data_IF_034028749821
#
_entry.id   IF_034028749821
#
_cell.length_a   1.000
_cell.length_b   1.000
_cell.length_c   1.000
_cell.angle_alpha   90.00
_cell.angle_beta   90.00
_cell.angle_gamma   90.00
#
_symmetry.space_group_name_H-M   'P 1'
#
loop_
_entity.id
_entity.type
_entity.pdbx_description
1 polymer ?
#
# COMPACT_ATOMS: atom_id res chain seq x y z
N UNK A 1 16.10 -14.17 -9.00
CA UNK A 1 15.46 -13.58 -7.88
C UNK A 1 14.69 -13.51 -7.05
N UNK A 2 14.31 -12.74 -5.37
CA UNK A 2 13.41 -13.22 -5.06
C UNK A 2 11.84 -13.79 -4.70
N UNK A 3 11.63 -14.44 -4.41
CA UNK A 3 10.32 -15.05 -3.97
C UNK A 3 9.57 -13.99 -3.61
N UNK A 4 8.00 -14.29 -3.91
CA UNK A 4 6.99 -12.97 -3.71
C UNK A 4 7.34 -12.65 -2.32
N UNK A 5 6.72 -14.21 -1.44
CA UNK A 5 6.78 -14.38 -0.03
C UNK A 5 8.06 -13.28 0.84
N UNK A 6 9.39 -13.74 -0.02
CA UNK A 6 10.55 -12.92 0.59
C UNK A 6 10.78 -11.37 0.10
N UNK A 7 9.71 -10.96 -1.07
CA UNK A 7 10.18 -9.68 -1.69
C UNK A 7 8.75 -8.76 -0.75
N UNK A 8 7.46 -9.45 -0.23
CA UNK A 8 6.77 -8.87 0.31
C UNK A 8 7.26 -8.71 1.78
N UNK A 9 7.80 -9.66 2.72
CA UNK A 9 7.96 -9.23 3.87
C UNK A 9 9.10 -8.43 3.84
N UNK A 10 10.01 -8.11 2.79
CA UNK A 10 11.71 -7.16 2.80
C UNK A 10 10.74 -5.47 2.88
N UNK A 11 9.37 -5.83 2.39
CA UNK A 11 8.76 -4.21 1.85
C UNK A 11 8.12 -4.25 3.21
N UNK A 12 7.76 -5.05 3.46
CA UNK A 12 6.44 -4.65 5.24
C UNK A 12 7.15 -4.66 6.58
N UNK A 13 8.28 -5.17 6.52
CA UNK A 13 9.30 -4.67 7.80
C UNK A 13 9.91 -3.26 7.51
N UNK A 14 10.44 -2.87 6.27
CA UNK A 14 10.70 -1.79 6.05
C UNK A 14 9.62 -0.66 6.40
N UNK A 15 8.31 -1.04 5.63
CA UNK A 15 7.38 -0.20 5.85
C UNK A 15 6.74 -0.02 7.49
N UNK A 16 6.78 -0.65 8.60
CA UNK A 16 7.12 -0.47 9.80
C UNK A 16 7.53 0.90 10.22
N UNK A 17 8.82 1.14 9.79
CA UNK A 17 9.41 2.44 10.33
C UNK A 17 9.07 3.43 9.30
N UNK A 18 9.23 3.61 8.19
CA UNK A 18 8.50 4.64 7.09
C UNK A 18 7.27 5.05 7.19
N UNK A 19 5.84 3.74 7.46
CA UNK A 19 4.67 4.36 7.87
C UNK A 19 4.41 4.71 9.70
N UNK A 20 5.36 4.26 10.03
CA UNK A 20 5.45 4.64 11.36
C UNK A 20 5.40 5.83 12.05
N UNK A 21 6.60 6.75 11.12
CA UNK A 21 7.37 8.29 11.22
C UNK A 21 6.16 8.53 10.32
N UNK A 22 5.91 8.28 9.40
CA UNK A 22 4.41 8.99 9.01
C UNK A 22 3.20 9.26 9.57
N UNK A 23 2.51 8.14 10.45
CA UNK A 23 1.80 7.94 10.98
C UNK A 23 1.47 9.02 12.23
N UNK A 24 2.88 9.32 12.67
CA UNK A 24 3.22 9.78 13.97
C UNK A 24 2.94 11.52 13.47
N UNK A 25 3.80 11.61 11.91
CA UNK A 25 3.35 13.05 11.49
C UNK A 25 1.73 13.42 11.59
N UNK A 26 1.36 12.52 10.69
CA UNK A 26 -0.13 12.52 10.50
C UNK A 26 -0.95 13.09 11.89
N UNK A 27 -0.60 11.95 13.29
CA UNK A 27 -1.34 12.49 14.36
C UNK A 27 -1.06 13.49 15.05
N UNK A 28 0.19 14.08 14.65
CA UNK A 28 0.74 15.48 15.38
C UNK A 28 0.12 16.54 14.26
N UNK A 29 -0.28 16.59 13.07
CA UNK A 29 -0.75 17.14 12.33
C UNK A 29 -2.52 17.14 12.37
N UNK A 30 -2.83 16.19 13.80
CA UNK A 30 -4.13 16.30 13.58
C UNK A 30 -4.78 15.92 12.09
N UNK A 31 -4.29 15.38 11.42
CA UNK A 31 -4.90 14.82 10.29
C UNK A 31 -5.48 13.94 9.85
N UNK A 32 -5.70 12.80 11.25
CA UNK A 32 -6.21 11.39 11.25
C UNK A 32 -7.96 11.90 11.85
N UNK A 33 -8.51 10.86 11.04
CA UNK A 33 -9.99 10.26 11.17
C UNK A 33 -10.14 9.03 12.08
N UNK A 34 -10.30 9.40 13.63
CA UNK A 34 -10.05 8.09 14.40
C UNK A 34 -11.31 6.88 13.98
N UNK A 35 -12.71 7.65 13.52
CA UNK A 35 -13.49 6.80 12.61
C UNK A 35 -13.35 6.28 11.79
N UNK A 36 -12.21 7.00 10.76
CA UNK A 36 -11.87 5.71 9.15
C UNK A 36 -10.97 5.32 9.91
N UNK A 37 -9.96 5.15 10.58
CA UNK A 37 -9.01 4.44 11.44
C UNK A 37 -9.27 3.24 11.85
N UNK A 38 -9.93 3.45 12.71
CA UNK A 38 -10.96 2.27 13.71
C UNK A 38 -11.92 1.12 12.27
N UNK A 39 -12.05 1.92 10.88
CA UNK A 39 -13.23 1.15 10.35
C UNK A 39 -12.34 0.34 9.51
N UNK A 40 -10.67 0.68 9.32
CA UNK A 40 -9.79 0.08 8.37
C UNK A 40 -9.36 -0.67 9.44
N UNK A 41 -8.57 -0.35 10.31
CA UNK A 41 -7.45 -1.40 11.61
C UNK A 41 -7.56 -3.33 11.00
N UNK A 42 -8.66 -3.69 12.04
CA UNK A 42 -9.21 -4.76 12.03
C UNK A 42 -9.43 -5.66 11.05
N UNK A 43 -10.00 -5.00 9.96
CA UNK A 43 -10.63 -5.67 8.65
C UNK A 43 -9.21 -5.85 7.91
N UNK A 44 -8.26 -4.64 7.90
CA UNK A 44 -7.02 -4.16 7.19
C UNK A 44 -5.91 -5.31 7.53
N UNK A 45 -6.04 -5.59 8.95
CA UNK A 45 -4.72 -6.44 9.48
C UNK A 45 -5.07 -7.72 9.04
N UNK A 46 -6.86 -8.29 9.44
CA UNK A 46 -7.16 -9.27 8.92
C UNK A 46 -6.80 -10.26 7.26
N UNK A 47 -6.95 -9.07 6.85
CA UNK A 47 -6.88 -9.10 4.82
C UNK A 47 -5.13 -9.44 4.79
N UNK A 48 -4.46 -8.43 5.66
CA UNK A 48 -3.04 -8.31 5.38
C UNK A 48 -2.29 -9.81 5.88
N UNK A 49 -2.50 -10.46 7.19
CA UNK A 49 -2.55 -11.73 7.52
C UNK A 49 -2.67 -13.02 6.45
N UNK A 50 -4.17 -13.08 5.77
CA UNK A 50 -4.32 -13.69 5.15
C UNK A 50 -3.70 -14.21 4.24
N UNK A 51 -3.72 -12.68 3.50
CA UNK A 51 -2.30 -12.27 2.52
C UNK A 51 -0.65 -13.08 2.74
N UNK A 52 -0.56 -12.42 3.62
CA UNK A 52 1.02 -13.23 3.89
C UNK A 52 1.18 -15.06 4.07
N UNK A 53 0.03 -15.08 4.80
CA UNK A 53 -0.18 -16.88 4.71
C UNK A 53 -0.64 -17.44 3.51
N UNK A 54 -1.01 -16.79 2.40
CA UNK A 54 -1.44 -17.43 1.08
C UNK A 54 -0.09 -17.31 0.21
N UNK A 55 0.78 -15.93 0.10
CA UNK A 55 2.12 -15.97 -0.65
C UNK A 55 2.91 -16.75 0.28
N UNK A 56 2.63 -16.99 1.11
CA UNK A 56 3.97 -18.03 1.68
C UNK A 56 3.69 -19.36 1.65
N UNK A 57 2.71 -19.80 1.61
CA UNK A 57 2.28 -21.18 0.77
C UNK A 57 1.91 -21.89 -0.54
N UNK A 58 2.29 -20.44 -1.62
CA UNK A 58 1.80 -20.93 -2.70
C UNK A 58 3.13 -20.50 -3.43
N UNK A 59 3.56 -21.46 -4.97
CA UNK A 59 4.80 -21.28 -5.35
C UNK A 59 4.82 -20.04 -5.87
N UNK A 60 5.53 -19.53 -5.92
CA UNK A 60 5.65 -17.80 -6.29
C UNK A 60 6.19 -17.92 -7.65
N UNK A 61 6.35 -18.91 -8.65
CA UNK A 61 6.39 -18.61 -10.03
C UNK A 61 4.64 -18.58 -10.31
N UNK A 62 4.35 -19.83 -9.71
CA UNK A 62 2.55 -19.38 -10.19
C UNK A 62 1.81 -18.27 -9.91
N UNK A 63 2.35 -17.07 -8.66
CA UNK A 63 1.87 -15.83 -8.22
C UNK A 63 2.02 -14.93 -9.38
N UNK A 64 3.63 -14.68 -9.75
CA UNK A 64 4.04 -13.64 -10.33
C UNK A 64 3.77 -13.38 -11.46
N UNK A 65 2.91 -14.10 -12.27
CA UNK A 65 1.60 -13.55 -13.37
C UNK A 65 0.32 -12.80 -12.73
N UNK A 66 0.13 -13.40 -11.94
CA UNK A 66 -1.36 -12.67 -11.16
C UNK A 66 -1.09 -11.52 -10.48
N UNK A 67 -0.03 -11.34 -9.79
CA UNK A 67 0.71 -10.42 -9.09
C UNK A 67 0.96 -8.61 -10.10
N UNK A 68 1.29 -9.38 -11.43
CA UNK A 68 1.66 -9.12 -12.45
C UNK A 68 0.49 -7.99 -12.99
N UNK A 69 -0.16 -8.93 -13.20
CA UNK A 69 -1.89 -8.52 -13.67
C UNK A 69 -2.62 -7.69 -12.98
N UNK A 70 -2.63 -8.05 -11.66
CA UNK A 70 -3.00 -7.36 -10.73
C UNK A 70 -2.61 -6.13 -10.67
N UNK A 71 -1.19 -5.45 -10.64
CA UNK A 71 -0.54 -4.44 -10.49
C UNK A 71 -0.91 -3.70 -11.60
N UNK A 72 -0.63 -4.56 -12.82
CA UNK A 72 -1.10 -3.35 -13.97
C UNK A 72 -2.49 -3.07 -14.33
N UNK A 73 -3.46 -3.79 -13.78
CA UNK A 73 -4.98 -3.24 -13.79
C UNK A 73 -5.14 -2.27 -12.60
N UNK A 74 -4.14 -2.19 -11.21
CA UNK A 74 -4.53 -1.03 -9.98
C UNK A 74 -4.01 0.21 -11.08
N UNK A 75 -2.45 -0.12 -11.32
CA UNK A 75 -2.07 0.90 -12.40
C UNK A 75 -2.82 2.16 -13.30
N UNK A 76 -3.51 1.15 -14.13
CA UNK A 76 -4.77 1.56 -15.22
C UNK A 76 -5.77 2.36 -14.21
N UNK A 77 -6.39 1.78 -13.20
CA UNK A 77 -7.20 2.13 -12.67
C UNK A 77 -6.96 3.38 -11.86
N UNK A 78 -5.85 3.64 -11.18
CA UNK A 78 -5.11 4.81 -10.96
C UNK A 78 -5.09 6.22 -11.69
N UNK A 79 -4.24 5.96 -12.85
CA UNK A 79 -4.40 6.60 -14.14
C UNK A 79 -6.10 6.86 -14.72
N UNK A 80 -7.07 6.05 -14.52
CA UNK A 80 -8.57 6.41 -14.82
C UNK A 80 -8.62 7.20 -14.26
N UNK A 81 -8.53 7.80 -12.88
CA UNK A 81 -8.96 8.54 -11.39
C UNK A 81 -8.18 10.05 -11.76
N UNK A 82 -7.28 10.60 -12.93
CA UNK A 82 -6.80 11.43 -13.41
C UNK A 82 -7.59 12.43 -14.06
N UNK A 83 -8.39 11.69 -15.27
CA UNK A 83 -9.62 12.31 -15.72
C UNK A 83 -10.59 12.27 -15.34
N UNK A 84 -11.11 11.72 -14.07
CA UNK A 84 -12.51 11.62 -13.52
C UNK A 84 -12.74 12.96 -12.69
N UNK A 85 -14.31 13.44 -12.78
CA UNK A 85 -14.68 14.33 -12.03
C UNK A 85 -14.73 13.76 -10.25
N UNK A 86 -13.60 14.59 -9.64
CA UNK A 86 -13.34 14.38 -8.20
C UNK A 86 -14.88 15.31 -7.90
N UNK A 87 -15.72 14.70 -7.49
CA UNK A 87 -16.78 15.17 -6.56
C UNK A 87 -16.78 14.77 -5.23
N UNK A 88 -16.92 16.00 -4.54
CA UNK A 88 -17.00 15.93 -3.07
C UNK A 88 -17.74 14.50 -2.49
N UNK A 89 -17.61 14.30 -1.34
CA UNK A 89 -18.52 12.82 -1.00
C UNK A 89 -19.07 13.24 -0.01
N UNK A 90 -20.46 13.03 -0.17
CA UNK A 90 -21.42 13.62 0.84
C UNK A 90 -21.47 12.32 1.89
N UNK A 91 -21.19 12.62 3.10
CA UNK A 91 -21.29 11.44 4.44
C UNK A 91 -20.18 10.92 4.23
N UNK A 92 -20.32 9.92 5.39
CA UNK A 92 -19.34 8.87 5.85
C UNK A 92 -18.74 7.77 4.70
N UNK A 93 -17.59 7.57 4.38
CA UNK A 93 -17.34 5.86 3.59
C UNK A 93 -17.98 4.69 4.01
N UNK A 94 -18.65 4.16 2.48
CA UNK A 94 -19.24 3.68 2.96
C UNK A 94 -18.52 2.49 2.54
N UNK A 95 -18.69 1.07 3.11
CA UNK A 95 -18.25 -0.37 2.65
C UNK A 95 -16.43 -0.35 3.24
N UNK A 96 -15.95 0.72 4.42
CA UNK A 96 -14.60 0.48 4.54
C UNK A 96 -14.10 -0.41 4.93
N UNK A 97 -14.33 -1.49 6.00
CA UNK A 97 -14.21 -2.98 6.23
C UNK A 97 -14.01 -3.94 4.95
N UNK A 98 -14.67 -3.96 4.14
CA UNK A 98 -14.67 -4.77 2.58
C UNK A 98 -13.52 -3.67 1.90
N UNK A 99 -13.19 -2.82 1.93
CA UNK A 99 -12.10 -2.18 1.38
C UNK A 99 -10.68 -2.25 1.73
N UNK A 100 -10.91 -2.53 3.32
CA UNK A 100 -9.77 -2.41 4.20
C UNK A 100 -9.35 -3.70 3.94
N UNK A 101 -10.01 -4.65 3.94
CA UNK A 101 -10.08 -6.45 4.00
C UNK A 101 -8.99 -6.83 2.68
N UNK A 102 -9.87 -6.07 1.59
CA UNK A 102 -9.08 -6.59 0.45
C UNK A 102 -8.10 -5.29 0.57
N UNK A 103 -7.90 -4.53 0.44
CA UNK A 103 -6.53 -3.87 0.62
C UNK A 103 -5.46 -4.53 1.11
N UNK A 104 -5.84 -4.77 2.70
CA UNK A 104 -4.63 -5.39 3.38
C UNK A 104 -4.34 -6.84 2.91
N UNK A 105 -5.32 -7.87 2.47
CA UNK A 105 -4.77 -8.90 1.90
C UNK A 105 -4.04 -8.71 0.15
N UNK A 106 -4.32 -7.92 -0.64
CA UNK A 106 -3.75 -7.32 -2.03
C UNK A 106 -1.80 -7.07 -1.59
N UNK A 107 -2.06 -6.13 -0.47
CA UNK A 107 -0.77 -5.44 0.29
C UNK A 107 0.52 -6.82 0.40
N UNK A 108 -0.43 -7.45 1.47
CA UNK A 108 0.59 -8.54 1.82
C UNK A 108 0.87 -9.63 0.55
N UNK A 109 -0.11 -9.86 -0.03
CA UNK A 109 0.59 -10.48 -1.47
C UNK A 109 1.42 -10.00 -2.79
N UNK A 110 0.90 -8.54 -2.78
CA UNK A 110 1.73 -7.90 -4.27
C UNK A 110 2.97 -7.45 -3.06
N UNK A 111 3.49 -7.03 -1.96
CA UNK A 111 4.32 -6.21 -1.38
C UNK A 111 4.60 -4.97 -1.16
N UNK A 112 2.83 -4.50 -1.66
CA UNK A 112 2.59 -3.18 -1.72
C UNK A 112 1.24 -3.10 -2.68
N UNK A 113 0.03 -2.22 -1.48
CA UNK A 113 -1.15 -2.63 -2.61
C UNK A 113 -2.79 -1.58 -1.24
N UNK A 114 -2.22 -1.30 -0.66
CA UNK A 114 -2.68 -1.27 0.62
C UNK A 114 -3.03 1.06 0.19
N UNK A 115 -1.99 1.23 0.16
CA UNK A 115 -2.31 2.81 -0.26
C UNK A 115 -3.16 3.04 -1.79
N UNK A 116 -2.42 2.20 -3.28
CA UNK A 116 -3.24 2.12 -4.45
C UNK A 116 -4.34 1.86 -4.06
N UNK A 117 -4.93 1.01 -3.27
CA UNK A 117 -6.65 0.35 -3.49
C UNK A 117 -7.24 1.03 -2.67
N UNK A 118 -6.83 1.13 -1.21
CA UNK A 118 -7.81 1.96 -0.27
C UNK A 118 -7.63 3.37 0.00
N UNK A 119 -6.53 4.28 -0.25
CA UNK A 119 -6.46 5.79 -0.59
C UNK A 119 -7.06 6.15 -1.59
N UNK A 120 -6.71 5.11 -2.75
CA UNK A 120 -6.70 5.63 -4.26
C UNK A 120 -8.78 6.14 -4.30
N UNK A 121 -9.08 4.70 -3.79
CA UNK A 121 -10.56 4.46 -3.72
C UNK A 121 -11.36 5.37 -3.08
N UNK A 122 -10.43 5.82 -1.95
CA UNK A 122 -11.52 6.84 -0.82
C UNK A 122 -11.49 8.42 -1.54
N UNK A 123 -10.25 8.30 -1.56
CA UNK A 123 -10.31 9.76 -2.66
C UNK A 123 -10.56 9.78 -3.85
N UNK A 124 -10.57 8.80 -4.57
CA UNK A 124 -11.68 8.82 -5.96
C UNK A 124 -12.88 8.80 -5.70
N UNK A 125 -13.41 8.00 -4.37
CA UNK A 125 -15.01 9.02 -4.57
C UNK A 125 -15.47 9.92 -3.45
N UNK A 126 -14.62 10.93 -3.73
CA UNK A 126 -14.35 12.19 -3.13
C UNK A 126 -14.38 12.30 -1.59
N UNK A 127 -13.77 11.46 -0.74
CA UNK A 127 -13.51 12.09 0.30
C UNK A 127 -12.17 12.32 0.90
N UNK A 128 -11.96 13.48 1.57
CA UNK A 128 -11.08 14.69 1.93
C UNK A 128 -9.80 13.76 2.01
N UNK A 129 -8.60 14.65 0.69
CA UNK A 129 -7.79 13.66 0.66
C UNK A 129 -6.55 13.79 1.96
N UNK A 130 -6.46 14.92 2.91
CA UNK A 130 -5.73 14.91 4.14
C UNK A 130 -6.13 13.85 4.82
N UNK A 131 -7.02 13.74 5.48
CA UNK A 131 -7.97 13.04 6.53
C UNK A 131 -7.96 11.97 6.14
N UNK A 132 -8.25 11.06 4.89
CA UNK A 132 -7.78 9.94 4.42
C UNK A 132 -6.41 9.41 4.46
N UNK A 133 -5.59 10.34 4.01
CA UNK A 133 -4.15 10.11 3.71
C UNK A 133 -3.84 9.53 5.15
N UNK A 134 -3.67 10.18 5.94
CA UNK A 134 -3.59 10.33 7.48
C UNK A 134 -4.29 9.26 7.76
N UNK A 135 -4.90 9.18 8.10
CA UNK A 135 -6.00 7.87 8.44
C UNK A 135 -5.60 6.59 8.25
N UNK A 136 -5.21 6.17 6.47
CA UNK A 136 -5.03 5.05 5.68
C UNK A 136 -3.22 5.31 6.16
N UNK A 137 -2.56 6.09 6.33
CA UNK A 137 -1.20 5.95 6.76
C UNK A 137 -0.74 5.15 7.94
N UNK A 138 -2.13 5.57 9.11
CA UNK A 138 -1.69 5.60 10.16
C UNK A 138 -2.48 4.05 10.35
N UNK A 139 -2.97 3.22 9.37
CA UNK A 139 -3.53 2.11 9.99
C UNK A 139 -2.55 1.13 9.31
N UNK A 140 -1.58 1.43 8.36
CA UNK A 140 -0.72 0.80 7.35
C UNK A 140 0.38 0.87 8.45
N UNK A 141 1.01 1.34 9.02
CA UNK A 141 1.84 0.77 10.81
C UNK A 141 1.47 -0.31 11.11
N UNK A 142 -0.04 -0.52 11.58
CA UNK A 142 -0.13 -1.57 12.23
C UNK A 142 -0.41 -2.94 11.16
N UNK A 143 -0.94 -2.50 9.96
CA UNK A 143 -1.28 -3.63 8.90
C UNK A 143 0.29 -3.72 8.78
N UNK A 144 1.77 -2.93 8.61
CA UNK A 144 2.71 -3.69 8.48
C UNK A 144 3.26 -4.24 9.30
N UNK A 145 3.11 -3.98 10.81
CA UNK A 145 3.74 -4.52 11.51
C UNK A 145 3.45 -5.87 11.86
N UNK A 146 1.66 -6.10 11.81
CA UNK A 146 1.26 -7.36 11.74
C UNK A 146 1.87 -8.00 10.57
N UNK A 147 1.55 -7.77 9.36
CA UNK A 147 2.20 -8.46 8.28
C UNK A 147 3.81 -8.69 8.88
N UNK A 148 4.65 -8.02 9.36
CA UNK A 148 6.11 -8.05 9.47
C UNK A 148 6.48 -9.15 10.45
N UNK A 149 5.49 -9.37 11.41
CA UNK A 149 5.52 -10.22 12.43
C UNK A 149 5.04 -11.89 12.06
N UNK A 150 3.93 -11.85 11.14
CA UNK A 150 3.20 -12.95 10.22
C UNK A 150 4.40 -13.63 9.29
N UNK A 151 5.20 -12.68 8.49
CA UNK A 151 6.29 -12.73 7.59
C UNK A 151 7.72 -13.76 8.77
N UNK A 152 7.99 -12.93 9.53
CA UNK A 152 9.01 -13.42 10.30
C UNK A 152 8.55 -14.53 11.07
N UNK A 153 7.35 -15.31 11.40
CA UNK A 153 7.01 -16.73 11.49
C UNK A 153 6.88 -17.38 10.72
N UNK A 154 6.66 -17.24 9.24
CA UNK A 154 6.08 -17.97 8.03
C UNK A 154 7.53 -18.54 7.07
N UNK A 155 8.96 -17.19 7.29
CA UNK A 155 9.74 -17.24 6.24
C UNK A 155 11.16 -17.76 6.96
N UNK A 156 12.00 -18.43 6.74
CA UNK A 156 13.05 -18.68 7.49
C UNK A 156 14.27 -17.89 7.46
N UNK A 157 14.09 -16.84 6.52
CA UNK A 157 14.99 -16.22 6.44
C UNK A 157 14.99 -14.62 6.01
N UNK A 158 14.47 -13.36 6.24
CA UNK A 158 14.94 -11.91 6.11
C UNK A 158 16.21 -11.65 5.23
N UNK A 159 15.79 -11.17 3.77
CA UNK A 159 17.24 -10.45 3.75
C UNK A 159 17.63 -9.12 3.84
N UNK A 160 18.20 -9.33 5.24
CA UNK A 160 18.32 -8.16 6.07
C UNK A 160 19.00 -7.23 5.24
N UNK A 161 20.07 -7.34 3.97
CA UNK A 161 20.58 -6.44 3.60
C UNK A 161 19.61 -5.64 2.66
N UNK A 162 18.82 -6.07 1.78
CA UNK A 162 17.72 -5.83 1.25
C UNK A 162 16.69 -4.95 2.05
N UNK A 163 16.18 -5.05 3.67
CA UNK A 163 15.63 -4.30 4.14
C UNK A 163 16.48 -3.36 4.70
N UNK A 164 17.37 -3.56 5.07
CA UNK A 164 18.29 -1.95 5.27
C UNK A 164 18.13 -1.09 4.09
N UNK A 165 18.58 -1.38 3.24
CA UNK A 165 18.70 -0.49 1.68
C UNK A 165 16.79 0.16 1.51
N UNK A 166 16.03 -0.53 1.67
CA UNK A 166 14.66 -0.17 1.67
C UNK A 166 14.31 0.92 2.86
N UNK A 167 14.30 0.63 3.92
CA UNK A 167 14.42 1.48 5.20
C UNK A 167 15.43 2.45 4.93
N UNK A 168 16.85 2.73 4.67
CA UNK A 168 17.41 3.71 4.17
C UNK A 168 17.25 4.63 3.01
N UNK A 169 16.30 4.03 2.09
CA UNK A 169 16.26 4.60 0.59
C UNK A 169 15.04 5.35 1.19
N UNK A 170 14.09 4.89 2.07
CA UNK A 170 12.92 5.08 2.07
C UNK A 170 12.90 6.09 3.03
N UNK A 171 13.29 6.53 4.28
CA UNK A 171 13.91 7.21 5.10
C UNK A 171 14.81 8.10 4.31
N UNK A 172 15.86 8.46 3.38
CA UNK A 172 16.27 9.44 2.48
C UNK A 172 15.28 9.62 1.80
N UNK A 173 13.99 9.43 1.10
CA UNK A 173 12.97 9.29 0.09
C UNK A 173 11.69 10.20 0.50
N UNK A 174 11.67 9.87 1.81
CA UNK A 174 10.19 10.84 2.48
C UNK A 174 9.84 11.59 2.84
N UNK A 175 11.03 12.53 3.09
CA UNK A 175 11.13 14.11 3.31
C UNK A 175 10.68 14.76 1.79
N UNK A 176 11.22 14.24 0.82
CA UNK A 176 11.41 14.58 -0.59
C UNK A 176 9.73 14.10 -1.30
N UNK A 177 9.36 12.94 -0.76
CA UNK A 177 8.35 12.81 -1.40
C UNK A 177 6.75 13.57 -0.63
N UNK A 178 7.52 13.89 0.88
CA UNK A 178 6.56 14.57 1.41
C UNK A 178 6.56 16.21 0.57
N UNK A 179 7.65 16.84 0.48
CA UNK A 179 7.56 17.93 -0.02
C UNK A 179 6.96 17.94 -1.57
N UNK A 180 7.20 16.66 -2.34
CA UNK A 180 6.53 16.48 -3.40
C UNK A 180 5.09 16.80 -3.75
N UNK A 181 4.57 15.81 -3.13
CA UNK A 181 2.93 15.70 -2.43
C UNK A 181 1.88 17.32 -2.07
N UNK A 182 3.22 18.07 -1.04
CA UNK A 182 2.20 19.42 -0.80
C UNK A 182 2.47 20.58 -2.40
N UNK A 183 3.45 19.90 -2.87
CA UNK A 183 3.66 21.31 -4.25
C UNK A 183 3.01 20.60 -5.61
N UNK A 184 2.85 19.06 -5.74
CA UNK A 184 1.89 18.49 -6.91
C UNK A 184 0.70 18.74 -6.73
N UNK A 185 -0.56 18.53 -7.76
CA UNK A 185 -1.51 18.12 -7.91
C UNK A 185 -1.81 16.58 -7.31
N UNK A 186 -2.98 16.96 -6.93
CA UNK A 186 -3.94 15.41 -6.25
C UNK A 186 -3.48 14.51 -7.76
N UNK A 187 -4.10 15.03 -8.93
CA UNK A 187 -4.41 14.59 -10.48
C UNK A 187 -2.41 14.24 -10.74
N UNK A 188 -1.54 15.00 -10.59
CA UNK A 188 0.09 14.83 -11.03
C UNK A 188 -0.01 13.80 -10.37
N UNK A 189 0.10 13.33 -9.07
CA UNK A 189 0.85 12.21 -8.37
C UNK A 189 0.38 11.32 -8.48
N UNK A 190 -1.45 10.88 -8.78
CA UNK A 190 -2.43 9.94 -9.40
C UNK A 190 -1.38 9.33 -10.99
N UNK A 191 -1.21 10.32 -11.95
CA UNK A 191 -0.58 10.33 -13.21
C UNK A 191 0.90 9.63 -13.10
N UNK A 192 1.90 10.10 -11.88
CA UNK A 192 2.78 9.68 -12.27
C UNK A 192 3.24 8.22 -11.36
N UNK A 193 2.36 7.63 -10.37
CA UNK A 193 2.02 6.68 -9.26
C UNK A 193 1.77 5.65 -10.59
N UNK A 194 0.68 6.10 -10.89
CA UNK A 194 -0.27 4.58 -12.01
C UNK A 194 1.11 4.88 -12.56
N UNK A 195 1.32 5.50 -13.36
CA UNK A 195 2.41 5.18 -14.70
C UNK A 195 3.44 4.20 -14.28
N UNK A 196 4.23 4.80 -13.39
CA UNK A 196 5.43 4.04 -12.69
C UNK A 196 4.67 2.53 -12.77
N UNK A 197 3.63 2.37 -11.76
CA UNK A 197 3.15 0.95 -11.58
C UNK A 197 3.08 0.21 -12.94
N UNK A 198 2.24 0.68 -13.56
CA UNK A 198 2.40 0.19 -15.57
C UNK A 198 3.37 0.03 -15.66
N UNK A 199 3.95 0.82 -15.77
CA UNK A 199 5.78 0.67 -16.53
C UNK A 199 6.60 -0.62 -15.97
N UNK A 200 6.22 -0.93 -14.72
CA UNK A 200 6.67 -1.95 -13.90
C UNK A 200 6.33 -3.10 -14.13
N UNK A 201 4.94 -3.14 -13.80
CA UNK A 201 4.37 -4.43 -13.98
C UNK A 201 4.34 -4.65 -15.25
N UNK A 202 4.22 -4.08 -16.48
CA UNK A 202 3.92 -4.46 -17.77
C UNK A 202 5.88 -5.17 -18.12
N UNK A 203 6.77 -4.72 -17.51
CA UNK A 203 8.10 -5.40 -17.78
C UNK A 203 7.85 -6.63 -16.65
N UNK A 204 7.29 -6.22 -15.56
CA UNK A 204 7.43 -7.66 -14.81
C UNK A 204 6.60 -8.95 -15.23
N UNK A 205 5.52 -8.94 -15.87
CA UNK A 205 4.64 -9.53 -16.90
C UNK A 205 5.23 -9.93 -18.16
N UNK A 206 5.93 -9.23 -18.65
CA UNK A 206 6.52 -9.52 -19.90
C UNK A 206 8.25 -10.25 -19.47
N UNK A 207 8.72 -10.50 -18.55
CA UNK A 207 9.81 -11.56 -17.57
C UNK A 207 9.04 -13.05 -17.53
N UNK A 208 7.79 -12.58 -17.22
CA UNK A 208 6.99 -13.99 -16.14
C UNK A 208 6.12 -14.75 -17.27
N UNK A 209 6.05 -14.20 -18.61
CA UNK A 209 5.81 -14.77 -19.69
C UNK A 209 6.93 -15.99 -20.83
#
# INVERSE_FOLDING_TARGET
GQSPAVASASVHIAEVFTTGLSGLSHLKLKNICHKLFLRLLLPGITGALLGAYLVTHIDGKQLKPFISVYLLLMGLYIISKVWGRLRAAQGEPKHVGKLALLGGFVDSVGGGGWGPVVTTTLIGKGHDPRTTIGSVNFAEFFLAFGSAIAFSLLIEEAPWVVVAGLIVGGAFAAPFAALLTRRLSTRTLLALVGSLIVLVSSFNLYKAL
#
